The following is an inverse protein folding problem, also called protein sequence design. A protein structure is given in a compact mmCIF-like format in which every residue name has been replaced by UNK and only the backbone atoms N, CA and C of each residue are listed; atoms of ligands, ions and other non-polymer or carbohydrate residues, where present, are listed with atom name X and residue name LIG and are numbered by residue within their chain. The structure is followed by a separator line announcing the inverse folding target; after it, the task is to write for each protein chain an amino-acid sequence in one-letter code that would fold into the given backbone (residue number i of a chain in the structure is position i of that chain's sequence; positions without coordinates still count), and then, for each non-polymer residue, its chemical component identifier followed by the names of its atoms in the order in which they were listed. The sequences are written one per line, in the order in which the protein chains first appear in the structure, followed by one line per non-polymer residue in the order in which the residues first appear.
data_IF_683431700576
#
_entry.id   IF_683431700576
#
_cell.length_a   1.000
_cell.length_b   1.000
_cell.length_c   1.000
_cell.angle_alpha   90.00
_cell.angle_beta   90.00
_cell.angle_gamma   90.00
#
_symmetry.space_group_name_H-M   'P 1'
#
loop_
_entity.id
_entity.type
_entity.pdbx_description
1 polymer ?
#
# COMPACT_ATOMS: atom_id res chain seq x y z
N UNK A 1 -7.42 -2.37 55.43
CA UNK A 1 -9.08 -2.58 55.69
C UNK A 1 -9.77 -1.64 54.92
N UNK A 2 -11.06 -2.40 54.46
CA UNK A 2 -12.08 -2.10 54.28
C UNK A 2 -12.59 -1.32 53.54
N UNK A 3 -13.84 -1.32 52.32
CA UNK A 3 -14.12 -2.35 51.68
C UNK A 3 -14.82 -2.07 50.06
N UNK A 4 -14.86 -3.23 49.52
CA UNK A 4 -15.65 -2.98 48.30
C UNK A 4 -16.34 -2.79 47.53
N UNK A 5 -17.05 -2.22 46.78
CA UNK A 5 -18.72 -1.92 46.33
C UNK A 5 -18.87 -2.62 44.97
N UNK A 6 -19.69 -3.56 45.18
CA UNK A 6 -20.49 -4.70 44.13
C UNK A 6 -21.69 -3.63 42.95
N UNK A 7 -21.60 -4.38 41.99
CA UNK A 7 -22.50 -3.51 40.99
C UNK A 7 -23.87 -3.20 41.37
N UNK A 8 -24.84 -2.84 40.99
CA UNK A 8 -26.21 -3.07 40.81
C UNK A 8 -27.06 -2.84 39.31
N UNK A 9 -27.67 -3.79 39.56
CA UNK A 9 -28.26 -4.08 38.55
C UNK A 9 -29.36 -2.73 37.50
N UNK A 10 -29.04 -2.77 36.04
CA UNK A 10 -30.66 -2.38 35.51
C UNK A 10 -31.01 -3.08 34.26
N UNK A 11 -32.64 -2.98 34.36
CA UNK A 11 -33.92 -3.91 33.94
C UNK A 11 -34.31 -3.54 32.71
N UNK A 12 -34.17 -4.22 31.72
CA UNK A 12 -34.53 -3.96 30.08
C UNK A 12 -36.31 -3.33 30.31
N UNK A 13 -35.81 -2.54 29.31
CA UNK A 13 -37.46 -1.95 29.01
C UNK A 13 -37.60 -1.74 27.34
N UNK A 14 -38.62 -2.77 26.91
CA UNK A 14 -39.82 -2.13 25.62
C UNK A 14 -39.27 -1.97 24.65
N UNK A 15 -39.41 -3.31 23.76
CA UNK A 15 -39.99 -3.27 22.20
C UNK A 15 -41.27 -2.18 21.95
N UNK A 16 -41.22 -1.33 21.32
CA UNK A 16 -42.22 -0.64 20.50
C UNK A 16 -42.37 -1.03 19.04
N UNK A 17 -43.19 -1.63 18.32
CA UNK A 17 -43.28 -2.27 17.20
C UNK A 17 -44.39 -1.09 16.67
N UNK A 18 -43.68 -0.46 15.43
CA UNK A 18 -45.02 0.27 14.56
C UNK A 18 -44.78 -0.19 13.33
N UNK A 19 -45.96 -0.92 12.46
CA UNK A 19 -46.43 -1.38 11.26
C UNK A 19 -47.40 -0.17 11.01
N UNK A 20 -47.17 0.61 9.31
CA UNK A 20 -48.27 0.79 8.76
C UNK A 20 -47.90 0.68 7.14
N UNK A 21 -48.99 0.29 6.95
CA UNK A 21 -49.59 0.16 5.35
C UNK A 21 -49.49 1.10 4.24
N UNK A 22 -49.36 0.22 3.07
CA UNK A 22 -49.45 0.77 2.19
C UNK A 22 -51.07 1.00 1.14
N UNK A 23 -51.16 2.16 0.81
CA UNK A 23 -52.24 2.11 -0.57
C UNK A 23 -51.70 2.36 -1.73
N UNK A 24 -51.94 1.92 -2.83
CA UNK A 24 -52.02 1.97 -4.08
C UNK A 24 -53.21 2.44 -4.79
N UNK A 25 -53.07 3.29 -5.58
CA UNK A 25 -54.26 4.00 -6.60
C UNK A 25 -53.42 4.32 -8.07
N UNK A 26 -53.62 3.80 -8.78
CA UNK A 26 -53.94 4.13 -10.52
C UNK A 26 -54.98 4.87 -10.74
N UNK A 27 -55.04 5.74 -11.52
CA UNK A 27 -55.74 5.26 -12.57
C UNK A 27 -55.38 5.95 -13.83
N UNK A 28 -55.28 5.35 -15.07
CA UNK A 28 -55.30 5.69 -16.57
C UNK A 28 -55.99 7.19 -17.05
N UNK A 29 -55.40 7.17 -18.18
CA UNK A 29 -56.06 8.64 -19.46
C UNK A 29 -54.91 8.70 -20.30
N UNK A 30 -55.44 8.68 -21.52
CA UNK A 30 -54.92 8.77 -22.65
C UNK A 30 -54.88 10.32 -23.52
N UNK A 31 -53.75 10.03 -24.27
CA UNK A 31 -53.66 11.37 -25.49
C UNK A 31 -54.23 12.07 -25.52
N UNK A 32 -54.04 13.11 -26.70
CA UNK A 32 -52.93 12.60 -27.36
C UNK A 32 -51.90 13.64 -28.49
N UNK A 33 -51.51 13.98 -29.23
CA UNK A 33 -50.38 13.98 -30.05
C UNK A 33 -49.78 15.41 -30.30
N UNK A 34 -49.14 16.20 -30.72
CA UNK A 34 -48.32 16.91 -31.49
C UNK A 34 -47.25 17.06 -31.54
N UNK A 35 -46.32 16.51 -32.56
CA UNK A 35 -45.29 16.87 -32.77
C UNK A 35 -44.62 18.83 -33.68
N UNK A 36 -43.89 19.38 -33.65
CA UNK A 36 -41.96 19.05 -33.41
C UNK A 36 -41.48 19.92 -33.52
N UNK A 37 -40.20 20.25 -32.49
CA UNK A 37 -39.77 21.63 -32.57
C UNK A 37 -38.48 21.06 -31.86
N UNK A 38 -37.97 21.25 -32.86
CA UNK A 38 -35.74 20.93 -32.93
C UNK A 38 -35.50 22.07 -31.95
N UNK A 39 -34.89 21.59 -31.38
CA UNK A 39 -32.95 22.11 -30.66
C UNK A 39 -32.43 21.55 -29.73
N UNK A 40 -31.55 21.07 -30.59
CA UNK A 40 -30.00 20.33 -30.51
C UNK A 40 -29.19 21.23 -29.72
N UNK A 41 -29.94 21.19 -28.21
CA UNK A 41 -28.67 21.29 -26.95
C UNK A 41 -28.43 20.61 -25.92
N UNK A 42 -28.02 19.48 -26.66
CA UNK A 42 -27.45 18.18 -25.49
C UNK A 42 -25.57 17.71 -26.33
N UNK A 43 -25.28 18.40 -26.85
CA UNK A 43 -24.31 17.74 -27.06
C UNK A 43 -22.89 18.57 -26.55
N UNK A 44 -22.66 19.17 -25.28
CA UNK A 44 -21.65 19.91 -24.83
C UNK A 44 -21.57 18.63 -23.37
N UNK A 45 -21.64 17.82 -23.14
CA UNK A 45 -21.11 17.05 -21.90
C UNK A 45 -19.93 16.43 -22.46
N UNK A 46 -18.73 17.20 -21.82
CA UNK A 46 -17.64 16.65 -22.12
C UNK A 46 -17.81 15.91 -21.65
N UNK A 47 -17.04 14.45 -22.12
CA UNK A 47 -16.96 12.84 -21.81
C UNK A 47 -15.69 13.03 -20.74
N UNK A 48 -16.15 12.94 -19.51
CA UNK A 48 -15.00 12.33 -18.76
C UNK A 48 -14.59 11.51 -19.28
N UNK A 49 -12.88 11.63 -19.12
CA UNK A 49 -12.36 10.30 -20.01
C UNK A 49 -12.35 9.70 -18.97
N UNK A 50 -12.41 8.38 -18.75
CA UNK A 50 -12.49 7.17 -17.60
C UNK A 50 -11.37 7.22 -17.12
N UNK A 51 -10.87 7.63 -15.66
CA UNK A 51 -9.58 7.81 -15.21
C UNK A 51 -8.97 5.96 -15.23
N UNK A 52 -8.91 5.91 -15.98
CA UNK A 52 -7.93 4.19 -16.36
C UNK A 52 -6.43 3.98 -15.53
N UNK A 53 -6.09 4.73 -14.67
CA UNK A 53 -5.16 4.67 -13.58
C UNK A 53 -5.74 5.02 -12.07
N UNK A 54 -4.83 4.32 -11.41
CA UNK A 54 -4.68 4.56 -10.15
C UNK A 54 -3.31 5.22 -8.91
N UNK A 55 -3.76 5.91 -7.78
CA UNK A 55 -2.89 6.12 -6.66
C UNK A 55 -3.03 5.54 -5.79
N UNK A 56 -1.74 4.94 -5.31
CA UNK A 56 -1.73 4.45 -3.95
C UNK A 56 -1.00 4.96 -3.45
N UNK A 57 -1.22 5.32 -2.32
CA UNK A 57 -0.38 6.21 -1.33
C UNK A 57 0.02 5.15 -0.09
N UNK A 58 1.05 4.31 -0.27
CA UNK A 58 1.65 3.21 0.93
C UNK A 58 2.19 3.88 2.19
N UNK A 59 1.97 3.69 3.31
CA UNK A 59 3.05 3.42 4.23
C UNK A 59 3.56 2.60 4.69
N UNK A 60 4.96 3.03 4.38
CA UNK A 60 5.79 1.97 5.18
C UNK A 60 6.18 1.66 6.58
N UNK A 61 7.09 0.74 6.75
CA UNK A 61 7.25 0.49 8.52
C UNK A 61 5.93 0.13 9.44
N UNK A 62 4.84 -0.19 9.23
CA UNK A 62 3.42 -0.52 9.87
C UNK A 62 3.97 -1.59 10.87
N UNK A 63 3.58 -1.39 11.88
CA UNK A 63 4.26 -2.46 13.33
C UNK A 63 5.56 -2.00 14.04
N UNK A 64 6.41 -1.69 13.18
CA UNK A 64 8.03 -1.07 13.37
C UNK A 64 8.25 -1.04 15.17
N UNK A 65 7.04 0.50 15.73
CA UNK A 65 7.49 0.94 17.01
C UNK A 65 5.48 1.37 17.27
N UNK A 66 5.64 1.70 18.21
CA UNK A 66 4.91 2.43 18.59
C UNK A 66 4.17 3.82 18.00
N UNK A 67 5.17 4.81 17.92
CA UNK A 67 4.74 6.36 17.08
C UNK A 67 4.59 6.02 15.73
N UNK A 68 5.35 5.05 15.22
CA UNK A 68 5.11 4.55 13.82
C UNK A 68 3.77 3.77 13.30
N UNK A 69 3.04 3.01 14.27
CA UNK A 69 1.74 2.66 14.26
C UNK A 69 0.62 3.63 14.45
N UNK A 70 1.11 4.51 15.38
CA UNK A 70 -0.33 5.95 15.62
C UNK A 70 -0.18 6.89 14.76
N UNK A 71 0.83 6.63 14.30
CA UNK A 71 1.24 8.27 12.83
C UNK A 71 0.41 8.18 11.74
N UNK A 72 0.71 6.47 11.63
CA UNK A 72 0.39 5.77 10.26
C UNK A 72 -1.21 5.44 10.53
N UNK A 73 -1.96 5.26 11.71
CA UNK A 73 -3.22 4.78 11.82
C UNK A 73 -4.07 6.13 11.69
N UNK A 74 -3.36 7.28 11.92
CA UNK A 74 -4.01 8.98 12.05
C UNK A 74 -4.25 8.94 10.64
N UNK A 75 -3.08 8.72 9.88
CA UNK A 75 -2.71 9.60 8.32
C UNK A 75 -3.98 8.22 7.70
N UNK A 76 -4.27 7.06 7.99
CA UNK A 76 -5.04 6.38 7.43
C UNK A 76 -6.75 6.58 7.54
N UNK A 77 -7.01 6.37 8.79
CA UNK A 77 -8.07 7.22 9.61
C UNK A 77 -8.58 8.57 8.64
N UNK A 78 -7.69 9.69 8.27
CA UNK A 78 -7.86 10.60 7.37
C UNK A 78 -8.31 10.39 5.76
N UNK A 79 -7.81 9.02 5.65
CA UNK A 79 -8.57 8.69 4.20
C UNK A 79 -7.08 9.16 3.36
N UNK A 80 -5.56 9.33 3.99
CA UNK A 80 -4.37 9.55 3.33
C UNK A 80 -3.77 8.74 2.64
N UNK A 81 -4.09 6.66 3.17
CA UNK A 81 -3.35 6.12 2.67
C UNK A 81 -4.39 5.27 2.12
N UNK A 82 -4.04 4.57 0.89
CA UNK A 82 -4.44 3.65 0.57
C UNK A 82 -4.18 1.90 1.37
N UNK A 83 -2.56 1.82 1.79
CA UNK A 83 -2.51 0.32 2.57
C UNK A 83 -1.22 0.58 3.41
N UNK A 84 -0.91 0.00 3.84
CA UNK A 84 0.36 -0.51 4.84
C UNK A 84 1.44 -1.04 4.60
N UNK A 85 2.70 -1.42 4.66
CA UNK A 85 3.11 -2.15 4.29
C UNK A 85 4.11 -2.65 5.84
N UNK A 86 4.27 -3.83 5.99
CA UNK A 86 4.35 -4.01 7.70
C UNK A 86 5.42 -4.60 7.84
N UNK A 87 5.93 -4.64 8.48
CA UNK A 87 6.98 -5.39 9.57
C UNK A 87 6.90 -6.26 10.55
N UNK A 88 7.09 -7.72 10.60
CA UNK A 88 6.99 -8.69 11.64
C UNK A 88 8.56 -8.70 11.99
N UNK A 89 8.45 -8.97 13.52
CA UNK A 89 9.22 -9.38 14.54
C UNK A 89 9.09 -7.95 14.74
N UNK A 90 8.91 -7.43 14.83
CA UNK A 90 9.14 -6.07 15.52
C UNK A 90 8.39 -5.45 16.77
N UNK A 91 8.68 -4.38 17.50
CA UNK A 91 8.16 -4.08 18.61
C UNK A 91 6.43 -4.17 18.89
N UNK A 92 5.91 -3.32 17.66
CA UNK A 92 4.75 -3.17 17.82
C UNK A 92 3.70 -4.07 16.86
N UNK A 93 4.42 -5.14 16.22
CA UNK A 93 4.17 -6.16 15.22
C UNK A 93 2.50 -6.80 15.59
N UNK A 94 2.40 -7.03 16.73
CA UNK A 94 1.11 -7.82 17.11
C UNK A 94 0.06 -6.87 17.32
N UNK A 95 0.21 -5.52 17.88
CA UNK A 95 -0.67 -4.79 17.87
C UNK A 95 -0.72 -4.38 16.84
N UNK A 96 -0.37 -3.73 16.00
CA UNK A 96 -0.26 -3.34 14.80
C UNK A 96 -1.20 -4.68 13.29
N UNK A 97 -1.11 -5.55 13.61
CA UNK A 97 -1.70 -6.91 12.95
C UNK A 97 -2.76 -6.62 12.99
N UNK A 98 -3.30 -6.64 15.11
CA UNK A 98 -4.49 -6.75 15.38
C UNK A 98 -5.47 -5.37 14.98
N UNK A 99 -4.87 -4.20 14.84
CA UNK A 99 -5.38 -2.75 14.53
C UNK A 99 -6.11 -2.89 12.81
N UNK A 100 -4.77 -3.48 12.14
CA UNK A 100 -5.56 -3.75 10.60
C UNK A 100 -6.56 -4.71 10.29
N UNK A 101 -6.27 -6.00 11.23
CA UNK A 101 -7.46 -6.91 10.84
C UNK A 101 -8.79 -6.30 11.13
N UNK A 102 -9.00 -5.49 12.38
CA UNK A 102 -10.01 -4.74 12.98
C UNK A 102 -10.58 -3.64 11.80
N UNK A 103 -9.62 -3.03 11.55
CA UNK A 103 -10.00 -1.69 10.48
C UNK A 103 -10.30 -2.18 9.47
N UNK A 104 -9.86 -3.71 8.76
CA UNK A 104 -9.57 -3.87 7.44
C UNK A 104 -8.61 -2.92 6.31
N UNK A 105 -7.32 -2.63 6.83
CA UNK A 105 -6.04 -1.97 6.69
C UNK A 105 -5.85 -3.14 5.73
N UNK A 106 -5.65 -2.79 4.45
CA UNK A 106 -5.16 -3.35 3.04
C UNK A 106 -3.22 -3.52 3.61
N UNK A 107 -2.75 -4.46 4.08
CA UNK A 107 -1.41 -4.96 4.84
C UNK A 107 -0.73 -5.66 3.38
N UNK A 108 0.44 -5.08 2.78
CA UNK A 108 2.07 -6.07 2.57
C UNK A 108 2.65 -6.63 3.71
N UNK A 109 3.46 -7.23 3.28
CA UNK A 109 4.70 -7.65 3.94
C UNK A 109 5.81 -6.73 3.70
N UNK A 110 6.28 -6.08 4.20
CA UNK A 110 7.65 -5.00 4.61
C UNK A 110 8.63 -5.59 4.90
N UNK A 111 9.67 -6.62 3.81
CA UNK A 111 10.87 -7.44 4.48
C UNK A 111 11.82 -6.46 5.25
N UNK A 112 12.06 -6.99 6.24
CA UNK A 112 13.41 -6.32 6.83
C UNK A 112 14.47 -6.83 6.84
N UNK A 113 15.69 -7.24 6.17
CA UNK A 113 16.66 -7.83 6.19
C UNK A 113 18.12 -6.56 6.41
N UNK A 114 17.23 -5.66 7.44
CA UNK A 114 18.41 -4.54 8.09
C UNK A 114 18.25 -4.02 8.67
N UNK A 115 17.43 -4.10 9.40
CA UNK A 115 16.75 -3.47 10.65
C UNK A 115 16.63 -4.15 12.19
N UNK A 116 17.51 -4.58 13.19
CA UNK A 116 17.73 -5.64 14.11
C UNK A 116 15.80 -6.05 14.48
N UNK A 117 15.71 -6.54 14.17
CA UNK A 117 14.10 -7.28 14.85
C UNK A 117 14.75 -6.87 16.43
N UNK A 118 12.82 -6.45 17.11
CA UNK A 118 13.10 -5.77 18.41
C UNK A 118 11.64 -6.28 18.91
N UNK A 119 10.80 -7.82 18.76
CA UNK A 119 10.17 -8.62 19.54
C UNK A 119 10.69 -9.16 20.01
N UNK A 120 9.80 -9.26 21.55
CA UNK A 120 10.60 -9.94 22.53
C UNK A 120 10.91 -11.58 22.57
N UNK A 121 9.49 -12.27 21.86
CA UNK A 121 10.08 -13.63 21.14
C UNK A 121 10.17 -14.00 19.93
N UNK A 122 11.24 -12.81 19.12
CA UNK A 122 11.51 -13.41 18.42
C UNK A 122 12.97 -14.47 18.51
N UNK A 123 12.77 -15.91 18.01
CA UNK A 123 13.88 -16.83 17.85
C UNK A 123 15.27 -16.22 17.68
N UNK A 124 16.10 -16.89 18.84
CA UNK A 124 17.70 -16.59 18.69
C UNK A 124 18.43 -17.00 17.42
N UNK A 125 17.92 -17.62 16.60
CA UNK A 125 18.02 -18.15 15.78
C UNK A 125 18.15 -17.22 14.28
N UNK A 126 16.84 -16.69 14.42
CA UNK A 126 16.36 -15.60 13.37
C UNK A 126 17.51 -14.61 13.67
N UNK A 127 17.61 -13.96 14.69
CA UNK A 127 18.18 -12.71 15.46
C UNK A 127 19.35 -13.23 14.58
N UNK A 128 20.26 -14.48 14.61
CA UNK A 128 21.63 -14.58 14.43
C UNK A 128 21.95 -14.47 13.31
N UNK A 129 20.76 -14.99 12.25
CA UNK A 129 20.58 -14.94 10.65
C UNK A 129 20.57 -13.43 10.24
N UNK A 130 19.47 -12.65 11.04
CA UNK A 130 19.07 -11.44 10.36
C UNK A 130 20.08 -10.31 10.86
N UNK A 131 21.16 -10.71 12.08
CA UNK A 131 22.20 -9.57 12.16
C UNK A 131 23.28 -10.31 11.18
N UNK A 132 23.54 -11.42 10.48
CA UNK A 132 24.12 -11.69 9.48
C UNK A 132 24.30 -10.64 8.04
N UNK A 133 22.80 -11.06 8.04
CA UNK A 133 22.88 -10.49 6.60
C UNK A 133 22.49 -8.64 6.58
N UNK A 134 22.51 -8.18 8.03
CA UNK A 134 22.35 -6.65 8.18
C UNK A 134 23.64 -6.15 8.18
N UNK A 135 24.61 -6.42 8.55
CA UNK A 135 25.85 -6.74 8.51
C UNK A 135 26.58 -6.14 7.32
N UNK A 136 26.57 -7.76 6.54
CA UNK A 136 26.56 -7.72 4.84
C UNK A 136 26.22 -6.82 4.24
N UNK A 137 25.04 -6.40 4.28
CA UNK A 137 24.08 -5.45 3.56
C UNK A 137 24.15 -4.20 3.80
N UNK A 138 24.79 -3.69 4.83
CA UNK A 138 24.87 -2.18 5.65
C UNK A 138 26.18 -2.05 4.65
N UNK A 139 27.30 -3.33 4.81
CA UNK A 139 28.89 -2.96 4.77
C UNK A 139 28.87 -2.38 3.70
N UNK A 140 28.72 -3.18 2.61
CA UNK A 140 29.05 -2.82 1.29
C UNK A 140 28.19 -2.53 0.28
N UNK A 141 28.56 -1.35 -0.41
CA UNK A 141 27.76 -0.88 -1.31
C UNK A 141 27.33 -1.68 -2.85
N UNK A 142 27.91 -2.94 -2.94
CA UNK A 142 28.43 -3.91 -3.94
C UNK A 142 27.25 -4.86 -3.20
N UNK A 143 26.32 -5.13 -2.02
CA UNK A 143 26.09 -6.10 -1.60
C UNK A 143 24.39 -6.67 -1.87
N UNK A 144 24.12 -5.33 -2.22
CA UNK A 144 22.97 -5.20 -3.20
C UNK A 144 22.60 -5.89 -4.60
N UNK A 145 24.02 -5.66 -4.88
CA UNK A 145 24.44 -6.46 -6.18
C UNK A 145 24.45 -7.50 -6.78
N UNK A 146 25.56 -7.88 -5.44
CA UNK A 146 26.45 -9.21 -5.90
C UNK A 146 25.69 -10.17 -4.99
N UNK A 147 25.65 -11.15 -5.87
CA UNK A 147 24.71 -12.65 -5.54
C UNK A 147 26.20 -13.58 -4.15
N UNK A 148 25.68 -13.41 -3.13
CA UNK A 148 26.54 -14.31 -2.29
C UNK A 148 25.98 -15.36 -1.71
N UNK A 149 26.82 -16.62 -2.28
CA UNK A 149 26.58 -17.90 -2.34
C UNK A 149 26.46 -18.38 -0.81
N UNK A 150 27.89 -17.99 0.39
CA UNK A 150 27.31 -18.21 1.53
C UNK A 150 26.96 -17.76 2.31
N UNK A 151 25.57 -16.73 2.05
CA UNK A 151 24.62 -16.39 2.86
C UNK A 151 22.93 -17.33 1.93
N UNK A 152 23.45 -17.39 1.18
CA UNK A 152 22.08 -18.02 0.36
C UNK A 152 21.20 -18.28 1.67
N UNK A 153 20.95 -19.26 2.03
CA UNK A 153 20.53 -20.03 3.14
C UNK A 153 20.04 -19.15 4.60
N UNK A 154 20.55 -18.05 4.41
CA UNK A 154 20.37 -17.14 5.84
C UNK A 154 19.12 -16.42 5.54
N UNK A 155 19.76 -15.99 3.92
CA UNK A 155 18.49 -15.07 3.27
C UNK A 155 17.09 -15.96 2.92
N UNK A 156 17.00 -16.84 2.45
CA UNK A 156 15.92 -17.73 2.63
C UNK A 156 15.14 -18.47 3.81
N UNK A 157 16.10 -18.47 4.87
CA UNK A 157 15.50 -18.14 6.40
C UNK A 157 14.92 -17.53 6.66
N UNK A 158 15.81 -16.21 6.49
CA UNK A 158 14.92 -15.19 6.78
C UNK A 158 13.43 -14.59 6.16
N UNK A 159 13.94 -14.58 5.01
CA UNK A 159 12.72 -14.20 4.45
C UNK A 159 11.30 -15.03 4.28
N UNK A 160 11.98 -16.29 4.56
CA UNK A 160 10.48 -17.66 5.20
C UNK A 160 9.98 -17.38 6.34
N UNK A 161 10.71 -17.14 7.24
CA UNK A 161 10.41 -16.91 9.06
C UNK A 161 9.51 -15.05 8.69
N UNK A 162 9.51 -14.31 8.22
CA UNK A 162 8.72 -13.20 8.16
C UNK A 162 8.05 -13.73 7.52
N UNK A 163 7.56 -14.37 6.36
CA UNK A 163 6.05 -14.48 5.52
C UNK A 163 5.23 -15.68 6.56
N UNK A 164 5.71 -16.46 7.10
CA UNK A 164 5.25 -17.55 8.09
C UNK A 164 4.59 -16.46 8.97
N UNK A 165 5.76 -15.36 9.69
CA UNK A 165 4.71 -14.82 10.72
C UNK A 165 4.02 -13.94 10.38
N UNK A 166 4.41 -13.16 9.33
CA UNK A 166 2.61 -12.46 8.27
C UNK A 166 1.78 -13.30 8.42
N UNK A 167 1.86 -14.66 7.68
CA UNK A 167 1.09 -15.30 7.95
C UNK A 167 -0.22 -15.32 9.35
N UNK A 168 0.99 -15.70 10.16
CA UNK A 168 0.42 -15.87 11.64
C UNK A 168 -0.04 -14.46 12.34
N UNK A 169 0.37 -13.45 11.99
CA UNK A 169 -0.22 -12.26 12.48
C UNK A 169 -1.22 -12.04 11.78
N UNK A 170 -1.79 -11.58 10.62
CA UNK A 170 -2.76 -11.41 9.48
C UNK A 170 -3.89 -12.04 9.26
N UNK A 171 -3.17 -13.63 9.63
CA UNK A 171 -4.52 -14.64 8.84
C UNK A 171 -4.28 -14.89 7.27
N UNK A 172 -3.77 -14.09 6.47
CA UNK A 172 -3.46 -14.67 5.45
C UNK A 172 -1.91 -14.64 4.87
N UNK A 173 -1.50 -15.19 3.68
CA UNK A 173 0.11 -15.02 2.66
C UNK A 173 -0.25 -13.52 2.47
N UNK A 174 1.00 -12.99 2.54
CA UNK A 174 1.20 -11.84 1.87
C UNK A 174 1.08 -11.59 0.25
N UNK A 175 -0.33 -10.81 -0.27
CA UNK A 175 -0.15 -10.90 -1.69
C UNK A 175 0.42 -9.76 -2.42
N UNK A 176 1.09 -9.23 -1.51
CA UNK A 176 2.35 -7.84 -1.87
C UNK A 176 3.43 -7.82 -0.99
N UNK A 177 4.30 -7.59 -1.24
CA UNK A 177 5.96 -7.65 -0.78
C UNK A 177 6.81 -6.25 -1.50
N UNK A 178 7.38 -5.72 -0.23
CA UNK A 178 8.64 -4.94 -0.50
C UNK A 178 9.50 -5.27 0.56
N UNK A 179 10.41 -4.06 0.83
CA UNK A 179 10.85 -4.33 1.78
C UNK A 179 11.77 -3.04 2.21
N UNK A 180 12.25 -2.93 3.34
CA UNK A 180 12.98 -1.94 4.56
C UNK A 180 14.06 -1.76 3.30
N UNK A 181 14.07 -0.61 2.98
CA UNK A 181 15.23 0.18 2.50
C UNK A 181 15.51 -0.34 0.95
N UNK A 182 14.46 -1.13 0.58
CA UNK A 182 14.58 -2.11 -0.65
C UNK A 182 15.41 -3.33 -0.54
N UNK A 183 15.39 -3.63 0.34
CA UNK A 183 16.50 -4.58 0.30
C UNK A 183 15.86 -6.05 -0.37
N UNK A 184 14.13 -6.18 -0.71
CA UNK A 184 13.65 -7.45 -1.76
C UNK A 184 14.44 -7.13 -2.85
N UNK A 185 15.12 -5.98 -3.27
CA UNK A 185 15.40 -5.93 -5.01
C UNK A 185 16.94 -6.66 -5.08
N UNK A 186 17.60 -7.12 -3.52
CA UNK A 186 19.02 -7.28 -3.36
C UNK A 186 19.11 -9.02 -4.29
N UNK A 187 20.39 -9.09 -5.03
CA UNK A 187 20.38 -9.76 -5.54
C UNK A 187 20.35 -11.70 -5.27
N UNK A 188 20.94 -11.48 -3.72
CA UNK A 188 19.79 -12.46 -2.73
C UNK A 188 18.73 -13.49 -2.91
N UNK A 189 18.04 -12.19 -3.25
CA UNK A 189 16.51 -12.41 -2.98
C UNK A 189 15.85 -12.66 -4.17
N UNK A 190 16.62 -11.83 -5.33
CA UNK A 190 16.11 -12.13 -6.60
C UNK A 190 16.39 -13.07 -7.28
N UNK A 191 17.82 -13.58 -7.44
CA UNK A 191 18.49 -14.56 -8.01
C UNK A 191 18.21 -16.04 -7.24
N UNK A 192 18.13 -15.99 -5.92
CA UNK A 192 17.35 -17.01 -5.10
C UNK A 192 15.75 -17.11 -4.91
N UNK A 193 15.40 -16.66 -5.96
CA UNK A 193 13.56 -16.64 -5.85
C UNK A 193 13.17 -16.59 -5.20
N UNK A 194 13.26 -16.19 -3.91
CA UNK A 194 12.79 -16.24 -2.24
C UNK A 194 11.21 -15.27 -2.26
N UNK A 195 10.97 -14.13 -3.06
CA UNK A 195 10.04 -14.46 -3.49
C UNK A 195 8.71 -15.33 -4.30
N UNK A 196 7.59 -15.38 -3.74
CA UNK A 196 6.72 -16.21 -4.26
C UNK A 196 6.07 -15.40 -5.70
N UNK A 197 5.77 -16.32 -6.79
CA UNK A 197 5.67 -16.49 -7.74
C UNK A 197 3.97 -15.77 -7.81
N UNK A 198 3.72 -14.47 -8.91
CA UNK A 198 2.61 -14.31 -9.23
C UNK A 198 2.21 -13.25 -7.71
N UNK A 199 2.88 -12.70 -6.85
CA UNK A 199 3.10 -11.39 -5.77
C UNK A 199 3.01 -10.50 -6.82
N UNK A 200 2.51 -9.18 -5.90
CA UNK A 200 2.77 -7.97 -6.19
C UNK A 200 3.75 -7.31 -5.89
N UNK A 201 4.63 -7.31 -6.37
CA UNK A 201 6.48 -6.58 -5.89
C UNK A 201 6.68 -5.46 -6.26
N UNK A 202 6.74 -4.72 -5.03
CA UNK A 202 7.60 -2.71 -5.39
C UNK A 202 8.43 -3.06 -6.16
N UNK A 203 8.55 -2.34 -7.27
CA UNK A 203 9.65 -1.87 -8.34
C UNK A 203 10.78 -1.34 -7.64
N UNK A 204 11.72 -0.80 -8.51
CA UNK A 204 12.94 0.24 -8.38
C UNK A 204 11.56 2.09 -8.19
N UNK A 205 12.54 2.83 -7.79
CA UNK A 205 11.97 4.00 -8.19
C UNK A 205 12.34 3.96 -9.52
N UNK A 206 10.99 5.29 -9.80
CA UNK A 206 11.07 5.94 -11.14
C UNK A 206 11.49 7.41 -10.93
N UNK A 207 12.20 7.48 -11.97
CA UNK A 207 12.86 9.05 -11.59
C UNK A 207 12.89 9.73 -13.32
N UNK A 208 12.80 11.08 -12.94
CA UNK A 208 12.63 12.10 -14.47
C UNK A 208 14.33 12.06 -14.97
N UNK A 209 14.14 12.06 -16.33
CA UNK A 209 15.48 12.21 -17.23
C UNK A 209 15.89 13.57 -16.43
N UNK A 210 17.73 12.83 -16.34
CA UNK A 210 18.26 13.68 -15.18
C UNK A 210 18.48 12.88 -14.18
N UNK A 211 17.71 12.99 -13.49
CA UNK A 211 17.90 12.71 -11.68
C UNK A 211 18.88 11.54 -11.15
N UNK A 212 19.04 10.74 -12.34
CA UNK A 212 19.93 9.53 -12.06
C UNK A 212 21.46 9.62 -13.73
N UNK A 213 22.20 9.12 -13.02
CA UNK A 213 22.95 8.51 -14.24
C UNK A 213 22.26 7.30 -15.35
N UNK A 214 22.95 7.76 -16.48
CA UNK A 214 22.39 6.34 -17.78
C UNK A 214 22.51 5.03 -17.03
N UNK A 215 23.76 4.44 -16.48
CA UNK A 215 24.20 3.42 -16.22
C UNK A 215 23.26 2.92 -15.01
N UNK A 216 22.71 3.75 -13.76
CA UNK A 216 21.65 3.11 -13.28
C UNK A 216 20.41 2.80 -13.55
N UNK A 217 19.81 3.47 -14.27
CA UNK A 217 18.30 3.66 -14.75
C UNK A 217 18.07 2.20 -15.48
N UNK A 218 19.88 1.99 -16.44
CA UNK A 218 19.77 1.09 -17.19
C UNK A 218 20.02 -0.22 -16.25
N UNK A 219 20.41 -0.40 -15.08
CA UNK A 219 20.54 -1.66 -14.04
C UNK A 219 19.27 -1.45 -13.28
N UNK A 220 18.46 -0.79 -13.13
CA UNK A 220 16.99 -0.39 -12.62
C UNK A 220 16.25 -0.82 -13.46
N UNK A 221 16.09 -0.97 -14.96
CA UNK A 221 15.40 -1.00 -15.71
C UNK A 221 15.52 -2.63 -16.18
N UNK A 222 16.61 -3.74 -15.55
CA UNK A 222 17.17 -4.62 -15.58
C UNK A 222 16.46 -5.69 -14.92
N UNK A 223 16.66 -4.54 -13.36
CA UNK A 223 16.02 -5.34 -12.02
C UNK A 223 14.57 -5.71 -12.59
N UNK A 224 13.89 -4.37 -12.63
CA UNK A 224 12.20 -3.89 -13.30
C UNK A 224 11.85 -5.13 -13.96
N UNK A 225 13.05 -5.79 -14.82
CA UNK A 225 12.44 -5.98 -16.30
C UNK A 225 12.44 -7.77 -15.50
N UNK A 226 13.57 -8.38 -14.63
CA UNK A 226 13.37 -9.35 -13.76
C UNK A 226 12.51 -9.46 -13.04
N UNK A 227 11.54 -8.70 -12.42
CA UNK A 227 10.61 -8.76 -11.47
C UNK A 227 9.27 -9.25 -12.50
N UNK A 228 9.40 -8.25 -13.14
CA UNK A 228 7.73 -8.18 -14.31
C UNK A 228 7.85 -10.06 -14.94
N UNK A 229 8.73 -10.65 -14.96
CA UNK A 229 8.45 -11.66 -15.15
C UNK A 229 7.67 -12.77 -14.48
N UNK A 230 8.20 -12.75 -13.08
CA UNK A 230 7.63 -13.70 -12.43
C UNK A 230 6.56 -13.00 -11.61
N UNK A 231 6.58 -11.49 -10.97
CA UNK A 231 5.45 -10.85 -10.59
C UNK A 231 4.96 -9.91 -10.97
N UNK A 232 3.68 -9.13 -10.11
CA UNK A 232 3.29 -7.95 -10.59
C UNK A 232 3.65 -7.10 -10.18
N UNK A 233 3.77 -5.84 -11.20
CA UNK A 233 4.70 -4.79 -10.53
C UNK A 233 3.47 -3.49 -10.75
N UNK A 234 3.58 -2.03 -10.01
CA UNK A 234 2.91 -1.17 -10.76
C UNK A 234 3.80 -0.74 -11.99
N UNK A 235 3.13 1.05 -12.45
CA UNK A 235 3.72 1.00 -13.72
C UNK A 235 4.83 2.30 -13.21
N UNK A 236 4.64 2.74 -12.16
CA UNK A 236 5.55 3.93 -11.85
C UNK A 236 5.38 3.90 -9.97
N UNK A 237 6.87 3.76 -9.69
CA UNK A 237 6.86 4.37 -7.84
C UNK A 237 7.49 5.37 -7.34
N UNK A 238 7.26 6.26 -6.92
CA UNK A 238 8.12 7.24 -6.29
C UNK A 238 7.98 7.63 -4.62
N UNK A 239 8.71 7.99 -4.16
CA UNK A 239 9.17 8.40 -2.80
C UNK A 239 8.16 9.96 -2.66
N UNK A 240 6.85 10.05 -1.60
CA UNK A 240 7.02 11.61 -1.21
C UNK A 240 7.54 12.53 -1.13
N UNK A 241 8.81 11.93 -0.27
CA UNK A 241 9.77 13.16 -0.45
C UNK A 241 10.68 13.19 -2.02
N UNK A 242 11.05 14.50 -2.20
CA UNK A 242 11.35 15.66 -1.57
C UNK A 242 9.40 16.75 -1.37
N UNK A 243 9.45 16.71 -0.77
CA UNK A 243 8.57 17.58 -0.47
C UNK A 243 8.41 19.51 -0.88
N UNK A 244 9.87 19.64 -0.94
CA UNK A 244 10.13 21.28 -1.38
C UNK A 244 9.79 21.19 -3.04
N UNK A 245 9.50 20.37 -3.77
CA UNK A 245 9.17 20.99 -5.01
C UNK A 245 7.81 20.09 -5.33
N UNK A 246 6.73 21.21 -5.06
CA UNK A 246 5.70 20.91 -5.36
C UNK A 246 5.07 20.39 -6.94
N UNK A 247 5.37 21.43 -7.92
CA UNK A 247 5.29 20.56 -9.35
C UNK A 247 5.50 19.19 -9.50
N UNK A 248 6.82 18.75 -8.39
CA UNK A 248 6.91 16.93 -8.81
C UNK A 248 5.50 15.94 -8.16
N UNK A 249 4.77 16.86 -7.06
CA UNK A 249 3.88 16.08 -6.74
C UNK A 249 2.50 15.94 -7.23
N UNK A 250 2.46 17.09 -8.02
CA UNK A 250 1.71 17.15 -9.27
C UNK A 250 1.46 16.68 -10.42
N UNK A 251 2.87 16.20 -10.90
CA UNK A 251 3.53 15.51 -11.77
C UNK A 251 3.11 14.33 -11.76
N UNK A 252 3.50 13.45 -10.41
CA UNK A 252 3.10 12.21 -9.98
C UNK A 252 1.92 11.93 -9.88
N UNK A 253 1.18 12.75 -9.31
CA UNK A 253 -0.42 12.52 -9.48
C UNK A 253 -1.02 12.53 -10.84
N UNK A 254 -0.74 13.82 -11.81
CA UNK A 254 -1.28 13.35 -13.20
C UNK A 254 -0.57 11.97 -13.38
N UNK A 255 0.28 11.36 -13.60
CA UNK A 255 0.64 10.07 -14.27
C UNK A 255 -0.02 9.27 -13.37
N UNK A 256 -0.96 8.95 -12.68
CA UNK A 256 -2.21 8.44 -11.69
C UNK A 256 -3.14 8.44 -12.29
N UNK A 257 -3.51 9.49 -13.54
CA UNK A 257 -4.88 9.55 -14.20
C UNK A 257 -4.97 7.78 -15.46
N UNK A 258 -3.55 7.57 -15.80
CA UNK A 258 -3.81 6.96 -16.82
C UNK A 258 -2.90 5.30 -16.41
N UNK A 259 -2.28 5.53 -15.21
CA UNK A 259 -1.15 4.47 -14.80
C UNK A 259 -1.28 4.22 -13.52
N UNK A 260 -1.07 3.00 -13.27
CA UNK A 260 -0.93 2.41 -11.86
C UNK A 260 0.46 2.89 -11.18
N UNK A 261 0.45 4.17 -9.99
CA UNK A 261 1.53 4.74 -9.72
C UNK A 261 0.90 4.38 -8.05
N UNK A 262 2.25 3.97 -7.32
CA UNK A 262 2.85 3.88 -6.53
C UNK A 262 3.20 4.76 -5.72
N UNK A 263 3.00 5.59 -4.31
CA UNK A 263 4.33 6.06 -3.93
C UNK A 263 4.42 6.30 -2.41
N UNK A 264 5.34 5.60 -1.81
CA UNK A 264 5.76 5.41 -0.85
C UNK A 264 5.77 6.26 -0.09
N UNK A 265 5.50 6.66 1.52
CA UNK A 265 5.39 7.65 2.37
C UNK A 265 5.97 7.24 4.01
N UNK A 266 6.51 7.49 4.46
CA UNK A 266 7.02 7.21 6.07
C UNK A 266 6.39 8.37 6.76
N UNK A 267 5.39 8.14 7.18
CA UNK A 267 4.38 9.15 8.67
C UNK A 267 5.41 9.18 10.25
N UNK A 268 6.31 8.25 9.98
CA UNK A 268 7.21 8.86 11.08
C UNK A 268 7.76 10.20 10.80
N UNK A 269 8.44 10.19 9.76
CA UNK A 269 8.81 11.59 9.32
C UNK A 269 8.09 12.67 9.82
N UNK A 270 8.10 13.67 10.29
CA UNK A 270 7.34 14.45 10.74
C UNK A 270 6.96 15.95 9.58
N UNK A 271 7.06 15.97 8.39
CA UNK A 271 7.63 16.55 7.42
C UNK A 271 6.20 16.05 6.57
N UNK A 272 6.43 14.65 6.48
CA UNK A 272 5.02 13.52 5.50
C UNK A 272 4.11 13.70 6.68
N UNK A 273 4.32 13.47 7.67
CA UNK A 273 2.95 13.59 8.52
C UNK A 273 2.10 14.58 8.50
N UNK A 274 2.49 15.69 8.89
CA UNK A 274 1.93 16.94 8.86
C UNK A 274 1.71 17.09 7.29
N UNK A 275 1.94 16.32 6.49
CA UNK A 275 0.85 16.90 5.28
C UNK A 275 0.07 16.15 5.00
N UNK A 276 0.28 14.69 5.24
CA UNK A 276 -0.87 13.51 5.15
C UNK A 276 -1.77 13.73 6.36
N UNK A 277 -1.82 14.09 7.51
CA UNK A 277 -2.87 14.17 8.93
C UNK A 277 -3.29 15.62 8.51
N UNK A 278 -2.37 16.72 7.74
CA UNK A 278 -3.49 17.58 8.03
C UNK A 278 -3.97 17.93 6.95
N UNK A 279 -3.97 16.87 6.10
CA UNK A 279 -5.74 16.82 4.72
C UNK A 279 -4.58 17.89 3.06
N UNK A 280 -3.21 17.60 3.70
CA UNK A 280 -3.26 18.98 1.96
C UNK A 280 -2.69 18.28 1.27
N UNK A 281 -2.48 17.11 1.41
CA UNK A 281 -2.23 15.63 0.44
C UNK A 281 -3.34 15.13 -0.10
N UNK A 282 -4.62 15.28 0.45
CA UNK A 282 -6.28 15.20 -0.35
C UNK A 282 -6.30 16.56 -1.06
N UNK A 283 -5.80 17.72 -1.11
CA UNK A 283 -6.27 19.06 -1.45
C UNK A 283 -5.28 19.16 -2.85
N UNK A 284 -4.31 18.45 -2.50
CA UNK A 284 -3.04 18.29 -3.94
C UNK A 284 -3.55 17.18 -4.68
N UNK A 285 -4.26 15.92 -4.44
CA UNK A 285 -4.82 15.25 -5.23
C UNK A 285 -5.98 15.56 -6.28
N UNK A 286 -6.23 16.48 -5.58
CA UNK A 286 -7.99 16.54 -6.08
C UNK A 286 -8.62 16.29 -6.67
N UNK A 287 -9.19 15.58 -7.30
CA UNK A 287 -9.97 15.05 -7.97
C UNK A 287 -9.80 13.89 -8.41
N UNK A 288 -8.60 13.75 -8.25
CA UNK A 288 -7.81 11.95 -8.24
C UNK A 288 -8.17 11.41 -7.19
N UNK A 289 -9.12 10.13 -7.26
CA UNK A 289 -9.08 9.51 -5.80
C UNK A 289 -7.64 8.79 -6.02
N UNK A 290 -7.34 9.12 -3.83
CA UNK A 290 -6.65 8.03 -3.72
C UNK A 290 -7.19 6.78 -3.68
N UNK A 291 -6.61 5.42 -4.10
CA UNK A 291 -7.23 4.60 -4.12
C UNK A 291 -7.39 3.38 -2.41
N UNK A 292 -8.69 2.87 -2.43
CA UNK A 292 -8.68 2.34 -1.20
C UNK A 292 -8.39 1.30 -0.49
N UNK A 293 -7.49 0.85 -1.42
CA UNK A 293 -6.44 -0.37 -1.24
C UNK A 293 -5.87 -0.23 -2.17
N UNK A 294 -4.61 -1.23 -2.42
CA UNK A 294 -4.17 -1.51 -3.25
C UNK A 294 -3.91 -2.46 -4.36
N UNK A 295 -4.99 -2.20 -4.74
CA UNK A 295 -5.57 -2.74 -6.14
C UNK A 295 -5.40 -2.36 -7.67
N UNK A 296 -4.29 -3.10 -8.35
CA UNK A 296 -3.70 -2.88 -9.54
C UNK A 296 -5.06 -3.51 -10.46
N UNK A 297 -5.32 -2.11 -11.62
CA UNK A 297 -6.32 -2.56 -12.82
C UNK A 297 -5.95 -3.49 -14.07
N UNK A 298 -6.80 -3.84 -14.48
CA UNK A 298 -6.22 -5.43 -15.09
C UNK A 298 -5.35 -4.85 -16.07
N UNK A 299 -4.08 -5.60 -16.64
CA UNK A 299 -3.50 -5.26 -17.60
C UNK A 299 -4.29 -5.00 -18.63
N UNK A 300 -3.63 -4.11 -19.36
CA UNK A 300 -4.12 -3.73 -20.73
C UNK A 300 -3.22 -4.51 -21.84
N UNK A 301 -4.19 -5.28 -22.40
CA UNK A 301 -3.31 -6.43 -23.55
C UNK A 301 -2.60 -5.63 -24.29
N UNK A 302 -0.93 -5.55 -24.63
CA UNK A 302 -0.59 -4.88 -25.73
C UNK A 302 -1.49 -5.12 -27.21
N UNK A 303 -2.30 -4.42 -27.94
CA UNK A 303 -2.23 -4.72 -28.84
C UNK A 303 -4.02 -4.75 -29.29
N UNK A 304 -5.08 -3.58 -29.02
CA UNK A 304 -5.61 -3.24 -29.44
C UNK A 304 -6.28 -1.82 -29.79
N UNK A 305 -5.53 -1.54 -30.79
CA UNK A 305 -5.68 -0.07 -31.34
C UNK A 305 -6.67 -0.23 -32.31
N UNK A 306 -7.99 -0.08 -31.83
CA UNK A 306 -8.92 -0.06 -32.40
C UNK A 306 -8.72 1.01 -34.26
N UNK A 307 -8.81 0.54 -34.67
CA UNK A 307 -8.62 0.96 -36.52
C UNK A 307 -9.70 2.05 -36.84
#
# INVERSE_FOLDING_TARGET
MSPIATPRDIVPGTRTRMKEEIRATSPSGRGPAASPGSDDESARRGGEIPHTGVLVLNADDWGRDLETTERTLECFVRGALSSVSAMVFMEDSERAATIAREREIDAGLHLNLTTPFSASNCPARLLDYQHTLARYLRRHRLAQVVFHPGLARSFEYVVAAQRDEFLRLYGVQPERLDGHHHMHLCSNVLLGRLLPAGTLVRRNFSFEPGEKSFYNRLYRRGVDRLLARRHRVVDYFFSLQPLEAPARLESIFSLASEFAVEVETHPINPEEYRLLAGGEILRRVGDLAIAPRFALPPRRRPGTRDV
#
